data_IF_555489875434
#
_entry.id   IF_555489875434
#
_cell.length_a   1.000
_cell.length_b   1.000
_cell.length_c   1.000
_cell.angle_alpha   90.00
_cell.angle_beta   90.00
_cell.angle_gamma   90.00
#
_symmetry.space_group_name_H-M   'P 1'
#
loop_
_entity.id
_entity.type
_entity.pdbx_description
1 polymer ?
#
# COMPACT_ATOMS: atom_id res chain seq x y z
N UNK A 1 3.04 4.38 -0.10
CA UNK A 1 3.21 3.75 -1.55
C UNK A 1 1.39 3.65 -2.05
N UNK A 2 1.27 4.40 -2.77
CA UNK A 2 0.02 4.16 -3.81
C UNK A 2 0.27 3.80 -4.61
N UNK A 3 -0.55 2.57 -5.05
CA UNK A 3 -0.31 1.25 -5.82
C UNK A 3 -1.26 1.81 -6.98
N UNK A 4 -1.50 2.81 -7.39
CA UNK A 4 -2.97 3.36 -8.12
C UNK A 4 -2.00 3.10 -9.43
N UNK A 5 -3.40 2.31 -10.05
CA UNK A 5 -3.14 1.76 -11.77
C UNK A 5 -4.17 2.90 -12.70
N UNK A 6 -4.40 3.66 -11.95
CA UNK A 6 -5.00 5.32 -13.39
C UNK A 6 -3.92 5.94 -13.46
N UNK A 7 -4.05 6.45 -14.27
CA UNK A 7 -3.06 7.70 -14.61
C UNK A 7 -3.38 9.06 -14.41
N UNK A 8 -4.30 8.98 -13.45
CA UNK A 8 -5.14 10.50 -12.57
C UNK A 8 -4.05 11.02 -10.99
N UNK A 9 -4.49 11.77 -11.66
CA UNK A 9 -3.97 12.68 -10.10
C UNK A 9 -4.78 12.62 -9.33
N UNK A 10 -5.33 11.35 -8.43
CA UNK A 10 -6.22 11.45 -7.30
C UNK A 10 -5.28 11.77 -5.93
N UNK A 11 -5.25 12.45 -5.38
CA UNK A 11 -4.61 12.20 -3.98
C UNK A 11 -5.50 11.90 -2.80
N UNK A 12 -5.42 10.68 -2.80
CA UNK A 12 -5.83 10.15 -1.58
C UNK A 12 -6.12 10.67 -0.23
N UNK A 13 -7.15 10.83 0.53
CA UNK A 13 -6.77 11.72 1.52
C UNK A 13 -6.29 10.54 2.53
N UNK A 14 -6.15 9.23 2.40
CA UNK A 14 -5.63 8.38 3.63
C UNK A 14 -3.61 8.57 3.48
N UNK A 15 -3.41 9.32 2.06
CA UNK A 15 -2.10 9.44 2.39
C UNK A 15 -1.45 10.35 3.18
N UNK A 16 -2.57 11.33 3.01
CA UNK A 16 -1.84 12.63 4.15
C UNK A 16 -2.28 12.70 5.56
N UNK A 17 -3.43 11.87 5.89
CA UNK A 17 -3.95 11.44 6.88
C UNK A 17 -2.71 10.50 7.37
N UNK A 18 -2.62 9.54 7.34
CA UNK A 18 -0.86 8.76 8.04
C UNK A 18 0.07 9.25 7.48
N UNK A 19 0.52 9.92 7.12
CA UNK A 19 1.87 10.34 7.05
C UNK A 19 1.18 11.59 7.86
N UNK A 20 0.52 12.48 8.20
CA UNK A 20 0.39 13.48 9.19
C UNK A 20 0.70 13.21 10.20
N UNK A 21 0.16 12.01 10.82
CA UNK A 21 -0.07 11.32 12.54
C UNK A 21 1.34 10.88 12.75
N UNK A 22 2.09 9.94 11.73
CA UNK A 22 3.25 9.59 11.49
C UNK A 22 4.37 10.10 11.56
N UNK A 23 4.11 11.48 10.76
CA UNK A 23 5.44 12.58 11.30
C UNK A 23 5.25 13.40 12.72
N UNK A 24 4.05 13.70 13.17
CA UNK A 24 3.82 14.28 14.14
C UNK A 24 4.44 13.42 15.23
N UNK A 25 4.55 12.20 15.25
CA UNK A 25 4.94 11.81 16.30
C UNK A 25 6.41 10.97 15.72
N UNK A 26 7.11 11.88 14.62
CA UNK A 26 8.95 11.70 15.02
C UNK A 26 8.95 10.79 14.30
N UNK A 27 8.20 9.87 13.50
CA UNK A 27 8.55 8.51 12.33
C UNK A 27 8.88 9.52 11.29
N UNK A 28 9.86 8.99 10.52
CA UNK A 28 10.37 9.19 8.85
C UNK A 28 9.29 8.75 8.04
N UNK A 29 8.77 9.66 7.30
CA UNK A 29 8.28 9.07 6.53
C UNK A 29 8.17 9.58 4.82
N UNK A 30 8.39 8.89 3.83
CA UNK A 30 8.57 8.38 2.62
C UNK A 30 7.66 8.00 1.40
N UNK A 31 7.56 8.88 0.69
CA UNK A 31 5.93 8.84 -0.23
C UNK A 31 6.68 7.80 -1.46
N UNK A 32 5.96 7.29 -2.02
CA UNK A 32 5.72 6.37 -3.53
C UNK A 32 4.36 6.44 -4.07
N UNK A 33 4.70 7.34 -5.61
CA UNK A 33 3.20 7.58 -6.18
C UNK A 33 3.67 7.00 -7.53
N UNK A 34 2.71 5.33 -7.87
CA UNK A 34 2.83 4.85 -8.99
C UNK A 34 1.90 5.13 -10.14
N UNK A 35 0.56 5.94 -9.82
CA UNK A 35 0.03 6.88 -10.57
C UNK A 35 0.73 6.92 -11.91
N UNK A 36 1.71 7.78 -11.68
CA UNK A 36 1.97 8.29 -13.52
C UNK A 36 3.21 7.59 -13.95
N UNK A 37 3.06 6.31 -13.75
CA UNK A 37 4.48 5.08 -14.74
C UNK A 37 3.85 4.99 -15.65
N UNK A 38 4.91 4.70 -16.99
CA UNK A 38 3.92 4.35 -18.28
C UNK A 38 3.60 2.72 -18.15
N UNK A 39 5.19 2.09 -17.91
CA UNK A 39 4.88 0.75 -17.69
C UNK A 39 3.76 -0.13 -16.47
N UNK A 40 3.15 0.88 -15.62
CA UNK A 40 2.32 0.48 -14.64
C UNK A 40 0.71 0.76 -14.79
N UNK A 41 0.49 1.96 -15.43
CA UNK A 41 -0.81 2.56 -15.40
C UNK A 41 -1.63 2.13 -16.76
N UNK A 42 -2.76 1.67 -16.58
CA UNK A 42 -4.01 1.01 -17.28
C UNK A 42 -4.23 2.43 -17.93
N UNK A 43 -4.49 1.81 -19.38
CA UNK A 43 -5.13 3.13 -20.53
C UNK A 43 -6.31 2.91 -20.26
N UNK A 44 -6.70 3.95 -19.84
CA UNK A 44 -8.21 4.24 -19.07
C UNK A 44 -8.96 5.00 -20.34
N UNK A 45 -8.00 5.77 -20.95
CA UNK A 45 -8.79 6.55 -22.09
C UNK A 45 -9.18 5.00 -23.30
N UNK A 46 -8.16 4.09 -23.58
CA UNK A 46 -8.62 2.95 -24.43
C UNK A 46 -9.97 2.28 -23.60
N UNK A 47 -9.80 2.05 -22.40
CA UNK A 47 -10.79 1.65 -21.84
C UNK A 47 -12.41 2.15 -22.19
N UNK A 48 -12.73 3.57 -21.66
CA UNK A 48 -13.56 4.21 -21.93
C UNK A 48 -13.68 4.63 -23.08
N UNK A 49 -12.94 4.90 -24.30
CA UNK A 49 -13.61 4.29 -25.91
C UNK A 49 -13.83 3.05 -26.36
N UNK A 50 -13.39 2.17 -25.77
CA UNK A 50 -13.78 0.99 -26.48
C UNK A 50 -15.41 0.42 -25.73
N UNK A 51 -15.84 0.98 -24.68
CA UNK A 51 -17.22 0.91 -24.10
C UNK A 51 -17.73 2.06 -24.42
N UNK A 52 -17.74 3.44 -25.32
CA UNK A 52 -18.45 4.55 -25.76
C UNK A 52 -18.42 5.21 -24.54
N UNK A 53 -17.86 5.36 -23.45
CA UNK A 53 -18.10 6.29 -22.27
C UNK A 53 -17.36 7.74 -22.49
N UNK A 54 -16.86 8.01 -23.38
CA UNK A 54 -15.88 9.05 -23.57
C UNK A 54 -15.40 9.82 -24.66
N UNK A 55 -15.44 11.24 -24.90
CA UNK A 55 -14.73 11.42 -25.87
C UNK A 55 -12.95 11.64 -25.96
N UNK A 56 -12.99 11.03 -26.82
CA UNK A 56 -10.94 11.41 -26.85
C UNK A 56 -10.47 12.37 -26.53
N UNK A 57 -9.78 12.53 -25.11
CA UNK A 57 -8.97 13.60 -24.76
C UNK A 57 -7.65 13.27 -24.98
N UNK A 58 -6.40 14.24 -25.76
CA UNK A 58 -5.05 13.87 -25.74
C UNK A 58 -4.51 13.95 -23.96
N UNK A 59 -4.23 13.33 -23.50
CA UNK A 59 -4.16 13.51 -22.13
C UNK A 59 -2.41 13.68 -22.10
N UNK A 60 -1.60 13.37 -23.03
CA UNK A 60 -0.20 13.72 -23.42
C UNK A 60 -0.04 15.31 -23.07
N UNK A 61 -1.19 16.36 -23.45
CA UNK A 61 -1.41 17.49 -23.70
C UNK A 61 -1.08 17.86 -22.09
N UNK A 62 -1.70 16.95 -20.87
CA UNK A 62 -2.07 17.85 -19.49
C UNK A 62 -1.37 16.68 -18.66
N UNK A 63 -1.06 15.48 -18.84
CA UNK A 63 -0.33 14.02 -18.14
C UNK A 63 1.18 14.38 -18.76
N UNK A 64 2.45 14.39 -18.14
CA UNK A 64 3.76 13.61 -18.49
C UNK A 64 4.11 12.30 -17.61
N UNK A 65 3.67 11.43 -18.38
CA UNK A 65 4.25 9.90 -17.68
C UNK A 65 5.43 9.64 -17.24
N UNK A 66 5.98 9.17 -16.52
CA UNK A 66 7.11 8.95 -16.05
C UNK A 66 7.57 7.55 -16.90
N UNK A 67 8.48 7.41 -18.16
CA UNK A 67 8.94 6.59 -18.82
C UNK A 67 9.85 5.97 -18.06
N UNK A 68 10.15 5.95 -16.76
CA UNK A 68 10.87 4.80 -15.97
C UNK A 68 10.61 3.46 -15.69
N UNK A 69 11.50 2.55 -15.49
CA UNK A 69 10.74 1.40 -14.96
C UNK A 69 10.38 1.43 -13.21
N UNK A 70 9.23 1.48 -12.89
CA UNK A 70 8.66 1.44 -11.98
C UNK A 70 9.34 0.65 -10.94
N UNK A 71 9.49 -0.71 -11.22
CA UNK A 71 10.23 -1.32 -10.42
C UNK A 71 11.89 -1.13 -9.65
N UNK A 72 12.28 -0.59 -10.82
CA UNK A 72 13.75 -0.23 -10.45
C UNK A 72 13.31 0.91 -9.70
N UNK A 73 12.61 2.17 -9.64
CA UNK A 73 12.58 3.41 -9.16
C UNK A 73 12.51 3.08 -7.90
N UNK A 74 11.22 2.33 -7.87
CA UNK A 74 10.89 1.68 -6.04
C UNK A 74 11.92 0.84 -5.72
N UNK A 75 12.12 0.07 -6.19
CA UNK A 75 13.67 -0.42 -5.32
C UNK A 75 14.92 0.31 -5.01
N UNK A 76 15.14 1.08 -5.96
CA UNK A 76 16.39 2.63 -5.57
C UNK A 76 15.70 2.77 -4.49
N UNK A 77 14.33 3.84 -4.42
CA UNK A 77 13.81 4.30 -3.41
C UNK A 77 13.76 3.25 -1.73
N UNK A 78 13.55 1.74 -1.80
CA UNK A 78 13.40 1.34 -0.69
C UNK A 78 15.28 1.41 -0.43
N UNK A 79 16.07 1.06 -1.20
CA UNK A 79 17.71 0.61 -0.91
C UNK A 79 18.03 1.81 -0.39
N UNK A 80 17.57 3.24 -0.70
CA UNK A 80 17.81 4.73 -0.18
C UNK A 80 17.69 5.12 1.18
N UNK A 81 16.45 4.66 1.37
CA UNK A 81 15.18 5.11 2.44
C UNK A 81 15.59 3.73 3.73
N UNK A 82 15.43 2.55 2.99
CA UNK A 82 15.70 1.74 4.00
C UNK A 82 14.95 1.37 5.11
N UNK A 83 13.33 1.20 4.57
CA UNK A 83 12.73 1.12 5.58
C UNK A 83 12.28 0.42 6.67
N UNK A 84 11.92 0.63 7.55
CA UNK A 84 11.35 -0.67 8.39
C UNK A 84 9.75 -1.32 8.45
N UNK A 85 9.57 -0.21 7.56
CA UNK A 85 7.99 -0.33 7.37
C UNK A 85 7.85 -0.06 5.97
N UNK A 86 6.73 -1.14 5.28
CA UNK A 86 5.66 -0.33 3.60
C UNK A 86 4.58 -0.78 4.14
N UNK A 87 3.80 0.46 3.58
CA UNK A 87 2.35 0.54 4.28
C UNK A 87 2.19 0.69 2.72
N UNK A 88 0.98 0.32 2.46
CA UNK A 88 -0.39 0.91 1.38
C UNK A 88 -1.82 0.32 2.32
N UNK A 89 -2.84 1.26 1.66
CA UNK A 89 -3.98 1.22 1.74
C UNK A 89 -4.64 0.97 0.84
N UNK A 90 -6.07 0.16 0.77
CA UNK A 90 -6.81 -0.22 -0.58
C UNK A 90 -8.17 0.19 -0.40
N UNK A 91 -7.89 1.43 0.43
CA UNK A 91 -9.32 2.30 0.53
C UNK A 91 -9.46 2.79 -0.69
N UNK A 92 -10.32 2.09 -1.59
CA UNK A 92 -10.66 2.42 -2.84
C UNK A 92 -12.06 3.39 -2.82
N UNK A 93 -12.93 4.32 -3.09
CA UNK A 93 -13.70 4.66 -3.00
C UNK A 93 -14.73 3.69 -3.83
N UNK A 94 -15.05 2.81 -3.81
CA UNK A 94 -15.56 1.77 -4.54
C UNK A 94 -17.01 2.43 -4.74
N UNK A 95 -17.40 3.67 -4.58
CA UNK A 95 -18.55 4.55 -4.76
C UNK A 95 -19.11 4.76 -6.35
N UNK A 96 -17.82 4.43 -7.08
CA UNK A 96 -17.88 4.78 -8.66
C UNK A 96 -16.97 3.51 -9.33
N UNK A 97 -17.37 2.40 -8.86
CA UNK A 97 -16.55 1.26 -9.70
C UNK A 97 -15.19 0.81 -9.70
N UNK A 98 -14.28 2.30 -9.02
CA UNK A 98 -12.83 2.49 -9.50
C UNK A 98 -12.29 1.32 -8.12
N UNK A 99 -13.00 1.13 -7.84
CA UNK A 99 -12.04 -0.16 -6.67
C UNK A 99 -11.53 -1.58 -6.90
N UNK A 100 -11.34 -1.68 -8.51
CA UNK A 100 -10.54 -2.83 -9.07
C UNK A 100 -9.15 -2.33 -8.99
N UNK A 101 -8.45 -1.01 -9.63
CA UNK A 101 -7.38 -0.37 -9.60
C UNK A 101 -6.64 0.14 -8.53
N UNK A 102 -7.26 0.23 -6.86
CA UNK A 102 -6.24 0.70 -6.20
C UNK A 102 -6.83 -0.39 -4.71
N UNK A 103 -6.20 -1.59 -4.92
CA UNK A 103 -6.68 -2.71 -4.17
C UNK A 103 -5.82 -3.16 -3.92
N UNK A 104 -5.56 -4.15 -2.45
CA UNK A 104 -4.53 -4.75 -1.72
C UNK A 104 -2.77 -5.33 -2.97
N UNK A 105 -4.29 -6.09 -4.08
CA UNK A 105 -3.11 -7.23 -4.71
C UNK A 105 -2.13 -5.97 -5.86
N UNK A 106 -2.46 -4.84 -5.99
CA UNK A 106 -2.07 -3.85 -6.81
C UNK A 106 -0.68 -3.11 -5.91
N UNK A 107 -0.69 -3.21 -4.86
CA UNK A 107 -0.03 -2.72 -3.78
C UNK A 107 1.32 -3.87 -3.55
N UNK A 108 0.81 -5.31 -3.64
CA UNK A 108 1.02 -6.46 -3.35
C UNK A 108 2.12 -6.30 -4.59
N UNK A 109 1.88 -7.10 -5.60
CA UNK A 109 2.07 -6.88 -7.44
C UNK A 109 3.31 -5.70 -7.51
N UNK A 110 3.69 -4.44 -6.72
CA UNK A 110 4.61 -3.97 -6.98
C UNK A 110 5.89 -4.50 -5.96
N UNK A 111 5.58 -4.63 -4.80
CA UNK A 111 6.34 -5.12 -3.94
C UNK A 111 6.96 -7.23 -3.86
N UNK A 112 5.84 -7.82 -4.16
CA UNK A 112 6.59 -9.18 -4.46
C UNK A 112 7.66 -9.70 -4.75
N UNK A 113 8.29 -9.15 -5.77
CA UNK A 113 9.28 -9.23 -6.61
C UNK A 113 10.66 -8.80 -6.49
N UNK A 114 10.22 -7.31 -5.38
CA UNK A 114 11.82 -6.27 -4.79
C UNK A 114 11.97 -7.49 -3.44
N UNK A 115 13.74 -6.64 -3.52
CA UNK A 115 14.52 -7.24 -2.49
C UNK A 115 13.55 -5.92 -1.24
N UNK A 116 12.99 -6.89 -0.61
CA UNK A 116 12.79 -6.10 0.97
C UNK A 116 13.51 -6.06 2.06
N UNK A 117 14.68 -6.93 2.45
CA UNK A 117 15.55 -6.51 3.07
C UNK A 117 15.05 -7.05 4.58
N UNK A 118 14.74 -6.21 5.32
CA UNK A 118 14.22 -6.53 6.76
C UNK A 118 13.04 -5.48 6.93
N UNK A 119 12.61 -5.26 5.65
CA UNK A 119 10.98 -4.27 5.86
C UNK A 119 10.07 -5.15 6.13
N UNK A 120 9.28 -4.72 7.39
CA UNK A 120 7.63 -5.63 7.42
C UNK A 120 6.27 -4.83 6.32
N UNK A 121 6.33 -5.98 5.56
CA UNK A 121 4.99 -5.80 4.60
C UNK A 121 3.61 -5.03 5.54
N UNK A 122 2.95 -3.91 5.42
CA UNK A 122 1.84 -4.02 6.12
C UNK A 122 0.45 -3.32 5.29
N UNK A 123 -0.55 -3.34 5.01
CA UNK A 123 -1.74 -3.44 4.42
C UNK A 123 -3.09 -3.26 5.33
N UNK A 124 -3.90 -2.13 4.65
CA UNK A 124 -4.99 -1.52 5.41
C UNK A 124 -6.24 -1.57 4.81
N UNK A 125 -7.57 -1.68 4.68
CA UNK A 125 -8.57 -1.14 4.36
C UNK A 125 -9.78 -2.05 4.01
N UNK A 126 -11.12 -1.65 3.34
CA UNK A 126 -12.03 -2.43 3.37
C UNK A 126 -11.62 -4.03 3.12
N UNK A 127 -10.89 -4.43 1.94
CA UNK A 127 -10.69 -6.12 1.86
C UNK A 127 -9.83 -6.34 2.75
N UNK A 128 -9.07 -5.79 3.75
CA UNK A 128 -8.06 -6.26 4.65
C UNK A 128 -9.00 -6.34 5.93
N UNK A 129 -10.38 -5.87 5.88
CA UNK A 129 -11.27 -5.88 7.09
C UNK A 129 -12.02 -7.43 6.53
N UNK A 130 -12.07 -7.26 5.42
CA UNK A 130 -13.58 -8.26 4.85
C UNK A 130 -12.85 -9.60 4.71
N UNK A 131 -11.92 -9.72 4.67
CA UNK A 131 -11.27 -10.76 3.44
C UNK A 131 -10.33 -11.55 3.86
N UNK A 132 -9.54 -10.87 5.35
CA UNK A 132 -8.62 -10.99 6.09
C UNK A 132 -7.99 -12.40 5.26
N UNK A 133 -8.56 -13.72 5.72
CA UNK A 133 -7.88 -15.12 5.73
C UNK A 133 -7.64 -14.95 3.93
N UNK A 134 -8.66 -15.00 3.57
CA UNK A 134 -8.59 -15.06 1.97
C UNK A 134 -7.18 -14.37 1.20
N UNK A 135 -6.89 -13.19 1.80
CA UNK A 135 -5.30 -12.30 1.62
C UNK A 135 -4.01 -13.19 1.44
N UNK A 136 -4.06 -13.18 2.86
CA UNK A 136 -2.66 -14.54 3.56
C UNK A 136 -2.76 -15.45 2.73
N UNK A 137 -3.85 -16.04 1.97
CA UNK A 137 -3.34 -17.44 1.33
C UNK A 137 -3.18 -17.02 0.06
N UNK A 138 -3.27 -15.46 -0.41
CA UNK A 138 -3.02 -15.62 -1.75
C UNK A 138 -1.64 -14.69 -1.80
N UNK A 139 -1.43 -13.62 -0.66
CA UNK A 139 -0.39 -12.48 -0.66
C UNK A 139 0.54 -13.08 0.40
N UNK A 140 1.40 -14.39 0.67
CA UNK A 140 2.30 -14.67 1.33
C UNK A 140 3.51 -13.61 2.08
N UNK A 141 3.81 -12.44 1.13
CA UNK A 141 4.88 -12.03 1.84
C UNK A 141 4.23 -10.73 2.79
N UNK A 142 3.21 -10.23 2.92
CA UNK A 142 2.59 -9.48 3.69
C UNK A 142 2.33 -9.79 5.43
N UNK A 143 3.03 -9.24 5.97
CA UNK A 143 3.54 -9.65 7.49
C UNK A 143 2.00 -9.34 8.34
N UNK A 144 1.12 -8.16 8.33
CA UNK A 144 0.22 -7.83 8.93
C UNK A 144 -1.04 -7.21 7.87
N UNK A 145 -1.95 -7.06 8.53
CA UNK A 145 -2.99 -6.74 8.12
C UNK A 145 -3.60 -6.41 9.03
N UNK A 146 -4.05 -4.50 8.70
CA UNK A 146 -4.93 -3.92 9.48
C UNK A 146 -6.08 -3.83 9.29
N UNK A 147 -7.07 -4.12 10.14
CA UNK A 147 -8.70 -4.20 10.30
C UNK A 147 -9.16 -2.59 10.48
N UNK A 148 -10.45 -2.48 9.76
CA UNK A 148 -11.22 -0.90 10.21
C UNK A 148 -10.19 -0.11 10.33
N UNK A 149 -9.99 1.32 10.59
CA UNK A 149 -9.82 2.60 10.97
C UNK A 149 -8.02 1.86 11.30
N UNK A 150 -6.92 2.53 9.90
CA UNK A 150 -5.92 2.49 10.40
C UNK A 150 -5.05 3.29 10.90
N UNK A 151 -5.37 4.72 10.69
CA UNK A 151 -4.12 5.49 11.25
C UNK A 151 -3.56 5.01 12.58
N UNK A 152 -4.91 5.51 13.69
CA UNK A 152 -4.14 5.28 14.86
C UNK A 152 -3.36 3.51 15.27
N UNK A 153 -3.70 2.75 14.73
CA UNK A 153 -3.26 1.21 14.71
C UNK A 153 -1.95 1.19 14.16
N UNK A 154 -1.76 1.58 12.92
CA UNK A 154 -0.48 1.67 12.66
C UNK A 154 0.93 2.51 13.05
N UNK A 155 0.13 3.68 13.91
CA UNK A 155 1.22 4.19 14.32
C UNK A 155 1.55 3.40 16.35
N UNK A 156 0.17 2.39 16.87
CA UNK A 156 0.38 2.11 17.78
C UNK A 156 1.37 1.07 17.43
N UNK A 157 1.17 0.06 16.08
CA UNK A 157 2.33 -0.46 15.78
C UNK A 157 3.81 0.01 15.61
N UNK A 158 4.29 1.10 15.04
CA UNK A 158 5.74 2.02 14.81
C UNK A 158 5.72 2.08 16.24
N UNK A 159 5.30 2.56 16.92
CA UNK A 159 5.76 2.84 18.54
C UNK A 159 5.91 1.41 18.98
N UNK A 160 4.98 0.94 18.70
CA UNK A 160 5.82 -0.49 19.76
C UNK A 160 7.16 -1.34 19.36
N UNK A 161 7.16 -0.97 17.91
CA UNK A 161 8.30 -1.31 17.36
C UNK A 161 9.59 -0.58 17.41
N UNK A 162 9.44 0.91 17.76
CA UNK A 162 10.64 1.51 18.12
C UNK A 162 11.02 1.61 19.38
N UNK A 163 10.14 0.63 20.71
CA UNK A 163 10.57 0.20 22.19
C UNK A 163 11.19 -0.38 22.18
N UNK A 164 11.37 -1.47 20.97
CA UNK A 164 12.08 -3.37 21.03
C UNK A 164 13.24 -3.05 20.68
N UNK A 165 14.20 -3.65 20.94
CA UNK A 165 15.47 -3.37 20.57
C UNK A 165 15.84 -4.85 19.34
N UNK A 166 15.51 -6.19 19.65
CA UNK A 166 15.58 -7.27 18.89
C UNK A 166 14.59 -7.40 17.91
N UNK A 167 14.63 -7.96 17.15
CA UNK A 167 13.36 -8.21 15.87
C UNK A 167 12.35 -9.27 16.60
N UNK A 168 12.64 -10.28 17.27
CA UNK A 168 11.72 -11.00 17.64
C UNK A 168 10.47 -10.54 18.94
N UNK A 169 11.24 -9.94 19.71
CA UNK A 169 10.34 -9.11 20.47
C UNK A 169 9.64 -7.82 19.80
N UNK A 170 10.30 -6.95 18.62
CA UNK A 170 9.35 -6.20 17.88
C UNK A 170 8.34 -6.94 17.29
N UNK A 171 8.48 -7.81 17.00
CA UNK A 171 7.33 -8.61 16.57
C UNK A 171 6.13 -8.99 17.28
N UNK A 172 7.06 -9.74 18.42
CA UNK A 172 5.31 -10.02 19.86
C UNK A 172 5.14 -9.05 19.97
N UNK A 173 5.49 -7.51 20.06
CA UNK A 173 4.71 -6.13 20.76
C UNK A 173 4.16 -5.78 19.85
N UNK A 174 3.77 -5.88 18.43
CA UNK A 174 3.18 -6.07 17.23
C UNK A 174 2.00 -6.58 17.51
N UNK A 175 2.33 -8.15 17.28
CA UNK A 175 1.22 -9.06 17.17
C UNK A 175 0.56 -8.82 18.88
N UNK A 176 0.65 -8.06 19.87
CA UNK A 176 -0.16 -7.47 20.77
C UNK A 176 -1.44 -6.45 20.21
N UNK A 177 -0.98 -5.56 19.06
CA UNK A 177 -2.00 -4.39 18.84
C UNK A 177 -3.33 -5.24 18.27
N UNK A 178 -4.13 -4.03 18.90
CA UNK A 178 -5.52 -4.90 18.78
C UNK A 178 -5.67 -4.02 17.04
N UNK A 179 -6.91 -4.98 16.18
CA UNK A 179 -7.25 -5.02 15.02
C UNK A 179 -6.35 -5.29 14.34
N UNK A 180 -5.40 -6.05 14.64
CA UNK A 180 -4.35 -6.27 13.56
C UNK A 180 -4.60 -8.11 13.17
N UNK A 181 -4.60 -8.61 12.00
CA UNK A 181 -4.04 -10.10 11.44
C UNK A 181 -2.84 -10.05 11.24
N UNK A 182 -2.51 -11.47 11.47
CA UNK A 182 -0.99 -12.12 10.74
C UNK A 182 -1.11 -13.90 10.35
N UNK A 183 0.04 -13.58 10.25
CA UNK A 183 0.28 -15.56 10.15
C UNK A 183 1.50 -16.15 10.74
N UNK A 184 0.94 -17.02 11.49
CA UNK A 184 2.47 -17.56 12.83
C UNK A 184 2.51 -19.25 12.52
N UNK A 185 3.81 -19.56 11.86
CA UNK A 185 3.57 -20.75 11.70
C UNK A 185 2.37 -21.48 10.98
N UNK A 186 2.05 -21.14 10.00
CA UNK A 186 0.91 -21.13 9.09
C UNK A 186 0.15 -21.31 9.76
N UNK A 187 -0.37 -20.90 11.18
CA UNK A 187 -1.74 -20.37 11.86
C UNK A 187 -1.97 -19.22 11.53
N UNK A 188 -3.37 -18.60 11.14
CA UNK A 188 -3.81 -17.53 11.09
C UNK A 188 -4.18 -17.43 12.58
N UNK A 189 -3.97 -15.71 12.95
CA UNK A 189 -4.22 -14.81 14.67
C UNK A 189 -5.14 -13.68 13.66
N UNK A 190 -5.95 -13.43 14.90
CA UNK A 190 -6.54 -12.08 14.61
C UNK A 190 -6.52 -11.49 16.04
N UNK A 191 -6.42 -10.27 16.56
CA UNK A 191 -6.89 -9.29 17.68
C UNK A 191 -8.04 -8.11 17.53
#
# INVERSE_FOLDING_TARGET
>A
INPNKWGRGITHIWIASHSGILKRNNHKVEFFDSSFYQDWSVNEIKFQTDNKMYKKTNYDDFIKFNRNNIFKDLQNKINKFKPDFIFWSAISSHIHGEGEYVNIQNGYDLLKNLELKNSLLITAGLQATSATQIIFGKMSKIDYLIRGESELVLLEILNNFDREKNIEDKKKSIEKVKGISFMKKNNFFQN
#
